data_IF_229090233596
#
_entry.id   IF_229090233596
#
_cell.length_a   1.000
_cell.length_b   1.000
_cell.length_c   1.000
_cell.angle_alpha   90.00
_cell.angle_beta   90.00
_cell.angle_gamma   90.00
#
_symmetry.space_group_name_H-M   'P 1'
#
loop_
_entity.id
_entity.type
_entity.pdbx_description
1 polymer ?
#
# COMPACT_ATOMS: atom_id res chain seq x y z
N UNK A 1 33.68 -0.29 2.30
CA UNK A 1 32.65 -1.13 2.87
C UNK A 1 31.22 -1.27 1.86
N UNK A 2 31.02 -1.41 1.56
CA UNK A 2 28.87 -0.59 0.89
C UNK A 2 28.42 -2.02 1.63
N UNK A 3 27.65 -0.83 2.76
CA UNK A 3 26.55 -2.07 3.17
C UNK A 3 25.54 -2.00 2.39
N UNK A 4 25.32 -3.11 2.51
CA UNK A 4 24.07 -3.39 1.52
C UNK A 4 23.07 -3.97 2.73
N UNK A 5 22.37 -2.47 2.40
CA UNK A 5 20.98 -2.20 2.92
C UNK A 5 19.94 -3.93 3.04
N UNK A 6 19.44 -4.25 4.17
CA UNK A 6 19.27 -5.18 4.08
C UNK A 6 17.84 -4.86 3.91
N UNK A 7 16.91 -4.69 2.58
CA UNK A 7 15.78 -4.43 2.49
C UNK A 7 15.05 -5.71 3.32
N UNK A 8 14.20 -5.05 4.39
CA UNK A 8 13.59 -5.48 4.95
C UNK A 8 12.51 -6.37 4.50
N UNK A 9 12.39 -7.63 4.28
CA UNK A 9 11.50 -8.78 4.00
C UNK A 9 9.98 -8.37 3.93
N UNK A 10 9.46 -7.77 3.61
CA UNK A 10 8.07 -7.23 3.05
C UNK A 10 7.16 -8.70 3.72
N UNK A 11 6.71 -8.80 4.96
CA UNK A 11 5.27 -9.62 4.97
C UNK A 11 4.25 -9.64 4.33
N UNK A 12 3.94 -10.63 3.46
CA UNK A 12 2.80 -11.04 2.87
C UNK A 12 2.07 -12.30 3.81
N UNK A 13 0.66 -12.37 4.12
CA UNK A 13 -0.03 -13.34 4.66
C UNK A 13 -1.35 -13.42 3.27
N UNK A 14 -1.15 -14.58 3.48
CA UNK A 14 -2.20 -14.98 2.57
C UNK A 14 -3.71 -15.41 3.23
N UNK A 15 -4.84 -14.69 3.02
CA UNK A 15 -5.92 -14.85 3.41
C UNK A 15 -6.89 -15.82 2.46
N UNK A 16 -8.03 -16.43 2.86
CA UNK A 16 -8.60 -17.22 2.26
C UNK A 16 -9.93 -16.24 2.58
N UNK A 17 -10.37 -15.97 1.32
CA UNK A 17 -12.28 -15.11 1.28
C UNK A 17 -12.79 -16.37 0.87
N UNK A 18 -14.02 -16.15 1.27
CA UNK A 18 -15.21 -17.08 1.08
C UNK A 18 -14.94 -17.64 -0.77
N UNK A 19 -14.74 -17.31 -1.71
CA UNK A 19 -14.75 -17.49 -3.21
C UNK A 19 -13.22 -16.81 -3.54
N UNK A 20 -12.30 -16.53 -2.86
CA UNK A 20 -11.42 -16.11 -3.11
C UNK A 20 -9.62 -16.12 -2.01
N UNK A 21 -8.89 -15.86 -2.74
CA UNK A 21 -7.57 -15.49 -2.24
C UNK A 21 -6.89 -13.97 -2.00
N UNK A 22 -7.04 -13.80 -1.26
CA UNK A 22 -6.46 -12.38 -0.53
C UNK A 22 -4.95 -12.81 -0.39
N UNK A 23 -4.12 -11.49 -0.12
CA UNK A 23 -2.96 -11.06 0.26
C UNK A 23 -2.47 -9.60 0.97
N UNK A 24 -2.45 -10.18 1.74
CA UNK A 24 -2.29 -9.39 3.04
C UNK A 24 -1.34 -8.59 3.13
N UNK A 25 -1.00 -7.36 2.52
CA UNK A 25 0.65 -6.78 2.43
C UNK A 25 0.57 -6.09 4.05
N UNK A 26 1.81 -6.48 4.65
CA UNK A 26 1.87 -6.06 6.50
C UNK A 26 2.28 -5.02 5.96
N UNK A 27 1.53 -3.84 6.93
CA UNK A 27 2.57 -2.59 6.81
C UNK A 27 3.81 -2.57 7.86
N UNK A 28 5.11 -2.35 7.58
CA UNK A 28 5.75 -2.15 7.80
C UNK A 28 5.62 -0.73 8.46
N UNK A 29 6.95 -0.58 9.65
CA UNK A 29 6.92 0.54 10.74
C UNK A 29 7.39 1.97 9.19
N UNK A 30 8.06 1.50 8.30
CA UNK A 30 8.52 2.44 7.38
C UNK A 30 7.71 2.62 6.08
N UNK A 31 6.59 1.88 5.97
CA UNK A 31 5.52 2.03 5.14
C UNK A 31 4.73 3.16 5.89
N UNK A 32 4.61 2.71 6.94
CA UNK A 32 3.61 3.34 8.15
C UNK A 32 4.06 4.45 8.15
N UNK A 33 5.48 4.93 8.37
CA UNK A 33 5.98 6.73 8.97
C UNK A 33 5.89 7.69 7.57
N UNK A 34 5.65 6.52 6.53
CA UNK A 34 6.07 7.76 5.00
C UNK A 34 4.46 8.01 4.96
N UNK A 35 3.48 7.34 4.84
CA UNK A 35 1.55 7.40 5.13
C UNK A 35 1.57 7.99 5.88
N UNK A 36 2.14 7.94 7.45
CA UNK A 36 1.56 9.06 8.03
C UNK A 36 2.30 10.70 7.69
N UNK A 37 3.69 10.92 7.07
CA UNK A 37 3.98 12.12 6.69
C UNK A 37 3.25 12.56 5.61
N UNK A 38 2.48 11.79 4.53
CA UNK A 38 1.56 12.14 3.79
C UNK A 38 0.63 13.15 4.73
N UNK A 39 -0.14 13.00 5.58
CA UNK A 39 -1.60 13.19 6.11
C UNK A 39 -0.95 14.34 7.55
N UNK A 40 0.36 14.56 7.55
CA UNK A 40 0.74 15.23 8.75
C UNK A 40 0.18 14.83 9.96
N UNK A 41 0.25 13.53 10.46
CA UNK A 41 -0.31 12.70 11.50
C UNK A 41 0.81 11.94 12.06
N UNK A 42 0.46 11.07 12.99
CA UNK A 42 1.18 10.18 13.76
C UNK A 42 0.79 8.79 13.01
N UNK A 43 1.56 7.99 13.64
CA UNK A 43 1.98 6.54 13.06
C UNK A 43 0.69 6.17 13.60
N UNK A 44 0.32 6.24 15.17
CA UNK A 44 -0.91 5.23 15.83
C UNK A 44 -2.27 5.87 15.12
N UNK A 45 -1.84 6.65 14.01
CA UNK A 45 -3.46 7.12 13.35
C UNK A 45 -3.77 6.63 12.31
N UNK A 46 -2.84 5.13 12.04
CA UNK A 46 -2.98 4.54 11.09
C UNK A 46 -2.87 3.04 11.92
N UNK A 47 -4.84 2.48 11.96
CA UNK A 47 -4.82 1.38 12.30
C UNK A 47 -4.86 -0.06 11.75
N UNK A 48 -4.62 0.15 10.81
CA UNK A 48 -4.62 -0.77 9.80
C UNK A 48 -3.21 -1.44 10.08
N UNK A 49 -3.32 -2.97 10.07
CA UNK A 49 -2.31 -3.96 10.38
C UNK A 49 -1.88 -4.11 8.82
N UNK A 50 -2.48 -3.89 7.55
CA UNK A 50 -2.13 -4.56 6.47
C UNK A 50 -3.51 -3.99 5.89
N UNK A 51 -3.16 -4.18 4.43
CA UNK A 51 -4.37 -4.17 3.15
C UNK A 51 -4.61 -5.47 2.58
N UNK A 52 -5.29 -6.21 2.56
CA UNK A 52 -5.92 -7.14 1.66
C UNK A 52 -6.39 -6.59 0.04
N UNK A 53 -4.90 -7.62 -0.45
CA UNK A 53 -4.64 -7.38 -2.14
C UNK A 53 -5.28 -8.66 -2.92
N UNK A 54 -5.92 -8.56 -4.46
CA UNK A 54 -6.36 -9.87 -5.03
C UNK A 54 -4.69 -10.31 -5.76
N UNK A 55 -3.75 -9.83 -4.93
CA UNK A 55 -2.28 -10.08 -5.65
C UNK A 55 -1.14 -10.22 -4.62
N UNK A 56 -0.21 -10.94 -4.95
CA UNK A 56 1.07 -10.52 -4.24
C UNK A 56 1.73 -9.33 -4.63
N UNK A 57 2.69 -8.83 -3.57
CA UNK A 57 3.42 -7.69 -4.03
C UNK A 57 4.24 -7.66 -5.18
N UNK A 58 4.56 -7.31 -6.18
CA UNK A 58 5.17 -6.71 -7.38
C UNK A 58 6.28 -6.67 -7.14
N UNK A 59 7.73 -6.36 -7.72
CA UNK A 59 8.60 -5.97 -7.84
C UNK A 59 8.93 -4.72 -8.75
N UNK A 60 8.90 -3.69 -8.74
CA UNK A 60 9.15 -2.45 -9.55
C UNK A 60 10.19 -2.25 -10.55
N UNK A 61 9.93 -2.28 -11.94
CA UNK A 61 10.63 -3.29 -13.33
C UNK A 61 11.93 -2.18 -13.08
N UNK A 62 11.63 -0.83 -12.53
CA UNK A 62 12.29 0.21 -13.03
C UNK A 62 13.33 0.07 -11.60
N UNK A 63 13.39 0.16 -10.57
CA UNK A 63 13.93 0.85 -9.41
C UNK A 63 13.93 -0.41 -8.90
N UNK A 64 13.38 -1.50 -8.74
CA UNK A 64 13.57 -2.88 -7.90
C UNK A 64 12.80 -3.04 -6.51
N UNK A 65 11.97 -1.78 -5.84
CA UNK A 65 10.73 -1.32 -4.83
C UNK A 65 9.67 -2.47 -5.07
N UNK A 66 9.42 -3.10 -4.05
CA UNK A 66 8.50 -3.68 -3.65
C UNK A 66 7.38 -3.47 -3.77
N UNK A 67 5.95 -3.47 -4.42
CA UNK A 67 4.98 -2.46 -4.11
C UNK A 67 4.12 -2.40 -2.69
N UNK A 68 4.00 -1.77 -2.22
CA UNK A 68 3.50 -1.17 -0.63
C UNK A 68 2.01 -0.81 -1.05
N UNK A 69 1.62 -0.64 0.42
CA UNK A 69 0.30 0.53 0.34
C UNK A 69 0.11 1.83 0.35
N UNK A 70 1.72 2.67 0.35
CA UNK A 70 2.42 3.84 0.53
C UNK A 70 1.95 4.35 -0.83
N UNK A 71 2.37 3.14 -1.64
CA UNK A 71 1.95 3.47 -3.43
C UNK A 71 0.80 3.63 -3.82
N UNK A 72 -0.05 3.03 -3.73
CA UNK A 72 -1.47 3.21 -3.46
C UNK A 72 -2.12 4.63 -2.78
N UNK A 73 -1.38 5.04 -1.29
CA UNK A 73 -1.79 6.07 -0.72
C UNK A 73 -1.74 7.35 -1.61
N UNK A 74 -0.34 7.37 -2.38
CA UNK A 74 0.10 8.78 -2.50
C UNK A 74 -0.25 8.44 -4.14
N UNK A 75 -0.38 7.21 -5.20
CA UNK A 75 -1.52 7.47 -5.88
C UNK A 75 -2.80 8.27 -6.34
N UNK A 76 -3.57 7.78 -5.26
CA UNK A 76 -4.68 8.43 -4.90
C UNK A 76 -4.62 9.82 -4.43
N UNK A 77 -3.80 10.04 -4.03
CA UNK A 77 -3.68 11.89 -3.40
C UNK A 77 -3.40 12.71 -4.57
N UNK A 78 -1.80 12.00 -5.42
CA UNK A 78 -1.48 12.63 -6.38
C UNK A 78 -2.49 13.02 -7.72
N UNK A 79 -3.40 11.76 -8.05
CA UNK A 79 -4.32 12.18 -9.09
C UNK A 79 -5.54 12.69 -8.42
N UNK A 80 -5.48 13.42 -7.27
CA UNK A 80 -6.70 13.92 -6.51
C UNK A 80 -8.23 13.24 -6.64
N UNK A 81 -7.88 12.04 -6.50
CA UNK A 81 -9.17 11.01 -6.51
C UNK A 81 -9.49 10.59 -5.40
N UNK A 82 -9.01 10.91 -3.88
CA UNK A 82 -9.66 11.17 -3.21
C UNK A 82 -8.84 12.25 -2.25
N UNK A 83 -9.80 12.80 -1.59
CA UNK A 83 -9.16 13.55 0.04
C UNK A 83 -8.64 13.13 0.58
N UNK A 84 -8.14 13.87 1.43
CA UNK A 84 -7.09 13.49 2.33
C UNK A 84 -7.63 13.04 3.64
N UNK A 85 -8.78 13.29 3.95
CA UNK A 85 -9.43 13.02 4.64
C UNK A 85 -10.54 11.91 4.81
N UNK A 86 -10.53 11.44 3.57
CA UNK A 86 -11.35 10.18 2.74
C UNK A 86 -9.82 9.12 3.22
N UNK A 87 -8.56 9.06 2.92
CA UNK A 87 -7.93 8.49 2.39
C UNK A 87 -7.72 8.05 4.10
N UNK A 88 -7.05 9.09 5.15
CA UNK A 88 -7.34 8.96 6.34
C UNK A 88 -8.46 7.76 6.98
N UNK A 89 -9.54 8.25 6.80
CA UNK A 89 -10.69 7.51 7.40
C UNK A 89 -10.63 6.39 6.69
N UNK A 90 -10.12 6.02 5.90
CA UNK A 90 -10.17 4.51 5.13
C UNK A 90 -8.87 4.02 5.75
N UNK A 91 -7.72 4.44 6.04
CA UNK A 91 -6.61 3.95 6.92
C UNK A 91 -6.51 3.70 8.35
N UNK A 92 -7.55 4.32 9.27
CA UNK A 92 -8.10 4.14 10.02
C UNK A 92 -9.77 3.27 10.24
N UNK A 93 -10.36 3.24 9.90
CA UNK A 93 -11.73 1.78 10.11
C UNK A 93 -11.71 1.38 8.75
N UNK A 94 -10.68 1.43 8.13
CA UNK A 94 -10.56 -0.17 6.43
C UNK A 94 -12.14 0.85 5.36
N UNK A 95 -11.73 0.12 4.22
CA UNK A 95 -11.94 0.48 3.20
C UNK A 95 -13.83 0.63 3.49
N UNK A 96 -14.67 1.52 2.62
CA UNK A 96 -15.87 1.85 2.57
C UNK A 96 -16.82 1.59 1.58
N UNK A 97 -16.37 0.74 1.13
CA UNK A 97 -16.75 -0.03 -0.40
C UNK A 97 -16.00 -0.86 -1.02
N UNK A 98 -16.48 -2.05 -1.84
CA UNK A 98 -15.87 -1.96 -3.07
C UNK A 98 -15.12 -1.39 -3.68
N UNK A 99 -13.51 -1.43 -4.07
CA UNK A 99 -12.57 -0.74 -5.02
C UNK A 99 -12.26 -0.77 -6.51
N UNK A 100 -12.83 -0.68 -7.19
CA UNK A 100 -12.51 -0.97 -8.32
C UNK A 100 -11.10 -1.02 -8.90
N UNK A 101 -10.57 -2.04 -9.91
CA UNK A 101 -8.94 -1.91 -10.72
C UNK A 101 -8.45 -0.49 -10.40
N UNK A 102 -7.21 -0.51 -10.14
CA UNK A 102 -6.05 0.80 -9.59
C UNK A 102 -5.26 0.70 -10.46
N UNK A 103 -4.50 1.51 -11.03
CA UNK A 103 -3.23 1.64 -11.89
C UNK A 103 -1.94 2.08 -10.46
N UNK A 104 -1.21 0.69 -10.14
CA UNK A 104 -0.18 1.46 -9.77
C UNK A 104 0.81 1.85 -9.90
N UNK A 105 1.36 3.11 -9.38
CA UNK A 105 2.82 3.72 -9.72
C UNK A 105 3.74 3.20 -8.56
N UNK A 106 5.23 3.26 -9.01
CA UNK A 106 5.84 3.04 -7.77
C UNK A 106 5.89 4.45 -7.34
N UNK A 107 5.81 5.26 -5.88
CA UNK A 107 6.03 5.73 -5.11
C UNK A 107 7.61 6.62 -4.85
N UNK A 108 8.57 5.28 -5.56
CA UNK A 108 10.24 6.21 -5.58
C UNK A 108 10.26 6.61 -6.89
N UNK A 109 9.94 6.15 -7.90
CA UNK A 109 10.30 5.79 -9.81
C UNK A 109 9.15 6.93 -10.13
N UNK A 110 8.07 6.64 -10.30
CA UNK A 110 6.84 7.09 -10.80
C UNK A 110 6.71 5.89 -11.86
N UNK A 111 7.28 4.57 -11.52
CA UNK A 111 6.89 3.73 -12.98
C UNK A 111 5.85 2.69 -12.60
N UNK A 112 5.18 2.52 -13.84
CA UNK A 112 3.88 1.75 -13.83
C UNK A 112 3.74 -0.18 -13.44
N UNK A 113 3.64 0.11 -12.41
CA UNK A 113 3.93 -1.94 -11.84
C UNK A 113 2.69 -2.02 -12.24
N UNK A 114 1.55 -1.88 -13.07
CA UNK A 114 0.22 -2.41 -13.54
C UNK A 114 -0.94 -2.13 -13.00
N UNK A 115 -1.90 -2.95 -12.69
CA UNK A 115 -3.12 -2.98 -11.91
C UNK A 115 -3.16 -4.08 -10.91
N UNK A 116 -4.15 -3.26 -9.65
CA UNK A 116 -3.95 -3.38 -8.80
C UNK A 116 -5.49 -3.85 -8.24
N UNK A 117 -5.58 -4.61 -7.67
CA UNK A 117 -6.90 -4.94 -7.23
C UNK A 117 -7.02 -4.85 -5.04
N UNK A 118 -8.26 -4.16 -4.94
CA UNK A 118 -8.28 -4.19 -3.13
C UNK A 118 -9.21 -4.55 -2.81
N UNK A 119 -9.20 -5.65 -2.01
CA UNK A 119 -9.88 -6.70 -1.72
C UNK A 119 -10.28 -7.36 -0.37
N UNK A 120 -11.43 -5.78 0.47
CA UNK A 120 -11.80 -5.49 1.70
C UNK A 120 -10.77 -5.24 3.17
#
# INVERSE_FOLDING_TARGET
MSMTAMIPLLATEIVHLDDTTGYRWILSDAERAHIASMFKTNTEAITLRGNIMGQERRVCASCGKHSVLDDLVQNALALGIHSDHFMLDVLQHGPKNPSPPHDLLCSNCAGLDGICWWTL
#
